data_IF_081344459101
#
_entry.id   IF_081344459101
#
_cell.length_a   1.000
_cell.length_b   1.000
_cell.length_c   1.000
_cell.angle_alpha   90.00
_cell.angle_beta   90.00
_cell.angle_gamma   90.00
#
_symmetry.space_group_name_H-M   'P 1'
#
loop_
_entity.id
_entity.type
_entity.pdbx_description
1 polymer ?
#
# COMPACT_ATOMS: atom_id res chain seq x y z
N UNK A 1 14.20 -3.72 -1.95
CA UNK A 1 13.55 -2.61 -1.14
C UNK A 1 13.39 -2.94 0.11
N UNK A 2 13.77 -2.46 0.89
CA UNK A 2 13.73 -2.51 2.18
C UNK A 2 12.71 -1.68 3.37
N UNK A 3 12.25 -2.16 4.35
CA UNK A 3 11.87 -1.14 5.60
C UNK A 3 12.57 -1.23 6.46
N UNK A 4 12.80 -0.18 6.84
CA UNK A 4 14.10 0.54 8.14
C UNK A 4 12.66 1.13 9.09
N UNK A 5 11.83 0.71 9.61
CA UNK A 5 11.33 2.08 11.09
C UNK A 5 10.62 1.15 12.19
N UNK A 6 10.83 1.34 13.53
CA UNK A 6 10.31 0.98 14.29
C UNK A 6 9.28 1.71 15.36
N UNK A 7 7.70 1.53 15.27
CA UNK A 7 7.17 2.23 16.52
C UNK A 7 6.53 1.26 17.72
N UNK A 8 7.27 1.54 18.73
CA UNK A 8 6.87 1.05 20.09
C UNK A 8 5.55 1.48 20.79
N UNK A 9 4.65 2.38 19.72
CA UNK A 9 3.32 2.82 20.59
C UNK A 9 2.08 2.26 19.73
N UNK A 10 2.17 1.23 18.83
CA UNK A 10 1.16 0.77 18.26
C UNK A 10 1.53 -0.51 18.31
N UNK A 11 0.27 -1.82 18.02
CA UNK A 11 0.95 -3.37 17.74
C UNK A 11 1.74 -3.52 16.66
N UNK A 12 2.84 -4.16 17.04
CA UNK A 12 4.26 -4.25 16.53
C UNK A 12 3.31 -4.95 14.73
N UNK A 13 2.61 -6.08 14.85
CA UNK A 13 1.98 -6.50 14.08
C UNK A 13 1.45 -6.45 12.92
N UNK A 14 0.80 -4.93 13.07
CA UNK A 14 -0.11 -3.92 12.67
C UNK A 14 0.87 -3.13 11.71
N UNK A 15 1.71 -2.64 12.50
CA UNK A 15 3.27 -1.53 12.00
C UNK A 15 3.62 -2.60 10.73
N UNK A 16 4.05 -3.34 10.60
CA UNK A 16 4.79 -4.52 9.98
C UNK A 16 3.70 -4.69 8.60
N UNK A 17 2.79 -4.80 8.84
CA UNK A 17 1.41 -4.98 7.61
C UNK A 17 0.95 -3.90 6.88
N UNK A 18 1.08 -2.64 7.61
CA UNK A 18 0.53 -1.50 7.35
C UNK A 18 1.90 -0.83 6.45
N UNK A 19 3.00 -0.82 7.11
CA UNK A 19 4.39 -0.38 6.23
C UNK A 19 4.13 -1.12 4.46
N UNK A 20 4.55 -2.63 4.74
CA UNK A 20 4.27 -3.47 3.78
C UNK A 20 3.57 -3.05 2.74
N UNK A 21 2.39 -3.32 3.02
CA UNK A 21 1.11 -3.03 2.06
C UNK A 21 0.98 -1.63 1.35
N UNK A 22 1.64 -0.69 2.11
CA UNK A 22 1.90 0.49 1.74
C UNK A 22 2.86 0.72 0.92
N UNK A 23 3.95 0.20 1.15
CA UNK A 23 5.15 0.12 -0.01
C UNK A 23 4.67 -0.90 -0.79
N UNK A 24 4.01 -1.79 -1.17
CA UNK A 24 3.68 -2.78 -2.30
C UNK A 24 2.34 -1.70 -3.33
N UNK A 25 1.42 -1.24 -2.15
CA UNK A 25 0.74 -0.19 -2.74
C UNK A 25 1.19 0.97 -4.01
N UNK A 26 2.28 1.48 -3.16
CA UNK A 26 2.82 2.49 -3.91
C UNK A 26 3.68 1.95 -5.34
N UNK A 27 4.05 0.58 -5.38
CA UNK A 27 5.06 0.19 -6.09
C UNK A 27 3.75 -0.38 -7.57
N UNK A 28 2.55 -0.91 -7.06
CA UNK A 28 1.24 -0.78 -7.67
C UNK A 28 0.96 0.46 -8.39
N UNK A 29 0.67 1.60 -7.98
CA UNK A 29 0.49 2.97 -8.38
C UNK A 29 1.36 2.77 -9.76
N UNK A 30 2.66 2.98 -9.37
CA UNK A 30 4.00 3.48 -10.05
C UNK A 30 3.72 2.19 -11.46
N UNK A 31 3.80 0.91 -11.58
CA UNK A 31 3.33 -0.26 -12.34
C UNK A 31 2.10 0.02 -13.36
N UNK A 32 0.79 0.83 -12.81
CA UNK A 32 0.01 1.51 -13.14
C UNK A 32 0.04 3.11 -14.40
N UNK A 33 0.64 3.46 -13.94
CA UNK A 33 1.39 4.48 -14.70
C UNK A 33 1.34 4.48 -16.21
N UNK A 34 0.84 5.73 -17.15
CA UNK A 34 1.23 5.72 -18.43
C UNK A 34 2.51 6.09 -18.63
N UNK A 35 3.80 5.42 -18.16
CA UNK A 35 4.54 6.19 -18.17
C UNK A 35 5.41 6.76 -19.72
N UNK A 36 5.07 5.89 -20.24
CA UNK A 36 5.38 6.29 -21.94
C UNK A 36 4.91 7.42 -22.51
N UNK A 37 3.53 7.80 -21.95
CA UNK A 37 2.79 9.14 -22.45
C UNK A 37 3.28 10.02 -21.76
N UNK A 38 3.65 9.99 -20.07
CA UNK A 38 4.23 10.93 -19.32
C UNK A 38 5.52 11.18 -20.13
N UNK A 39 6.53 10.30 -20.38
CA UNK A 39 7.93 10.44 -20.96
C UNK A 39 7.79 11.27 -22.32
N UNK A 40 6.34 11.24 -22.96
CA UNK A 40 6.29 11.83 -24.88
C UNK A 40 6.01 13.57 -24.08
N UNK A 41 4.62 13.27 -23.52
CA UNK A 41 4.60 15.06 -22.38
C UNK A 41 5.91 15.79 -22.27
N UNK A 42 6.73 15.03 -21.49
CA UNK A 42 8.13 15.69 -20.90
C UNK A 42 9.16 16.31 -21.94
N UNK A 43 9.23 15.47 -22.81
CA UNK A 43 9.90 15.32 -24.01
C UNK A 43 9.34 16.58 -25.17
N UNK A 44 8.20 16.97 -25.12
CA UNK A 44 7.63 17.98 -25.87
C UNK A 44 7.28 18.84 -25.42
N UNK A 45 7.84 19.27 -24.31
CA UNK A 45 7.55 20.26 -23.04
C UNK A 45 6.20 20.43 -22.62
N UNK A 46 5.15 19.89 -23.07
CA UNK A 46 3.56 19.84 -22.61
C UNK A 46 3.56 19.64 -20.95
N UNK A 47 3.99 20.66 -19.94
CA UNK A 47 3.65 20.20 -18.76
C UNK A 47 2.79 20.34 -18.22
N UNK A 48 1.96 21.09 -19.14
CA UNK A 48 0.58 21.54 -18.47
C UNK A 48 -0.53 20.33 -18.79
N UNK A 49 -0.43 19.43 -19.76
CA UNK A 49 -0.93 18.12 -20.03
C UNK A 49 -0.02 16.98 -19.11
N UNK A 50 1.14 16.74 -18.68
CA UNK A 50 1.77 16.13 -17.46
C UNK A 50 1.30 16.11 -16.61
N UNK A 51 1.04 17.25 -16.07
CA UNK A 51 0.94 17.58 -14.55
C UNK A 51 -0.63 17.50 -14.64
N UNK A 52 -1.63 17.45 -15.20
CA UNK A 52 -2.78 17.44 -15.70
C UNK A 52 -2.95 15.85 -14.89
N UNK A 53 -2.37 14.78 -16.18
CA UNK A 53 -2.17 13.28 -15.74
C UNK A 53 -2.31 13.19 -14.84
N UNK A 54 -0.54 13.67 -14.13
CA UNK A 54 0.04 13.14 -12.67
C UNK A 54 -1.19 13.28 -12.21
N UNK A 55 -2.37 14.80 -12.07
CA UNK A 55 -3.24 14.52 -10.72
C UNK A 55 -4.42 13.55 -11.13
N UNK A 56 -5.00 13.70 -12.44
CA UNK A 56 -5.81 12.67 -12.74
C UNK A 56 -5.19 11.01 -12.25
N UNK A 57 -4.63 10.95 -11.94
CA UNK A 57 -3.96 9.67 -11.45
C UNK A 57 -4.07 9.16 -10.40
N UNK A 58 -3.97 10.06 -9.32
CA UNK A 58 -4.02 10.28 -7.75
C UNK A 58 -5.88 9.75 -7.94
N UNK A 59 -6.73 9.82 -8.58
CA UNK A 59 -8.32 9.60 -8.30
C UNK A 59 -8.40 8.33 -8.66
N UNK A 60 -8.04 7.82 -9.87
CA UNK A 60 -7.85 6.51 -10.44
C UNK A 60 -8.43 5.40 -9.41
N UNK A 61 -9.15 4.47 -10.12
CA UNK A 61 -9.61 3.32 -9.16
C UNK A 61 -8.38 2.04 -9.13
N UNK A 62 -7.47 2.50 -8.33
CA UNK A 62 -6.42 1.80 -7.95
C UNK A 62 -6.78 0.30 -6.75
N UNK A 63 -7.57 1.08 -6.09
CA UNK A 63 -8.24 0.16 -4.92
C UNK A 63 -8.42 -1.14 -5.63
N UNK A 64 -9.08 -0.66 -6.23
CA UNK A 64 -9.89 -2.17 -7.06
C UNK A 64 -8.73 -3.22 -7.60
N UNK A 65 -7.46 -3.00 -8.39
CA UNK A 65 -6.87 -3.68 -8.46
C UNK A 65 -5.75 -4.22 -7.50
N UNK A 66 -5.93 -3.28 -6.25
CA UNK A 66 -4.87 -3.60 -5.08
C UNK A 66 -6.00 -4.86 -4.59
N UNK A 67 -7.22 -4.59 -4.40
CA UNK A 67 -8.01 -5.63 -4.29
C UNK A 67 -8.51 -7.05 -4.75
N UNK A 68 -8.04 -6.62 -5.98
CA UNK A 68 -7.66 -8.23 -6.74
C UNK A 68 -6.59 -9.05 -6.60
N UNK A 69 -5.38 -7.99 -6.35
CA UNK A 69 -3.90 -8.30 -5.81
C UNK A 69 -4.14 -9.56 -4.60
N UNK A 70 -4.65 -8.18 -3.77
CA UNK A 70 -4.88 -9.11 -2.49
C UNK A 70 -5.45 -10.63 -2.14
N UNK A 71 -6.92 -10.78 -3.14
CA UNK A 71 -7.16 -11.85 -3.37
C UNK A 71 -6.57 -12.71 -3.80
N UNK A 72 -5.75 -12.27 -5.10
CA UNK A 72 -4.87 -13.54 -5.77
C UNK A 72 -3.80 -14.19 -5.04
N UNK A 73 -3.46 -13.26 -4.02
CA UNK A 73 -2.32 -13.76 -2.97
C UNK A 73 -2.81 -14.49 -1.75
N UNK A 74 -4.58 -14.52 -1.70
CA UNK A 74 -4.69 -15.24 -0.19
C UNK A 74 -4.93 -14.58 0.89
N UNK A 75 -4.63 -13.04 0.58
CA UNK A 75 -4.69 -12.06 2.05
C UNK A 75 -6.06 -11.40 2.04
N UNK A 76 -6.00 -10.85 3.57
CA UNK A 76 -6.96 -9.71 3.68
C UNK A 76 -7.46 -8.67 2.59
N UNK A 77 -8.73 -8.49 1.89
CA UNK A 77 -8.91 -7.43 1.35
C UNK A 77 -9.22 -6.07 2.45
N UNK A 78 -9.11 -4.97 1.43
CA UNK A 78 -9.68 -3.75 2.69
C UNK A 78 -8.73 -3.64 4.24
N UNK A 79 -9.59 -3.66 4.63
CA UNK A 79 -9.36 -3.17 6.75
C UNK A 79 -9.58 -5.30 7.24
N UNK A 80 -9.98 -5.77 6.85
CA UNK A 80 -10.45 -7.12 6.88
C UNK A 80 -8.99 -8.25 8.23
N UNK A 81 -7.69 -7.09 7.80
CA UNK A 81 -6.62 -7.72 8.56
C UNK A 81 -6.36 -7.09 9.62
N UNK A 82 -7.35 -6.69 10.13
CA UNK A 82 -7.69 -5.48 11.75
C UNK A 82 -8.02 -6.71 12.12
N UNK A 83 -9.04 -7.66 11.79
CA UNK A 83 -9.71 -8.05 12.77
C UNK A 83 -8.86 -9.55 13.18
N UNK A 84 -8.05 -9.86 11.88
CA UNK A 84 -6.76 -11.00 12.00
C UNK A 84 -5.76 -10.51 13.50
N UNK A 85 -5.38 -9.41 13.40
CA UNK A 85 -4.43 -8.60 14.43
C UNK A 85 -5.02 -8.89 15.83
N UNK A 86 -6.02 -8.34 15.69
CA UNK A 86 -6.81 -8.04 17.07
C UNK A 86 -7.00 -9.37 17.78
N UNK A 87 -7.49 -10.69 16.81
CA UNK A 87 -7.95 -12.16 17.10
C UNK A 87 -6.31 -12.76 17.40
N UNK A 88 -5.02 -12.23 16.96
CA UNK A 88 -4.10 -13.00 17.30
C UNK A 88 -3.67 -12.05 18.71
N UNK A 89 -3.79 -10.79 18.65
CA UNK A 89 -3.16 -9.62 19.81
C UNK A 89 -4.32 -10.72 20.99
N UNK A 90 -5.55 -10.46 21.10
CA UNK A 90 -6.48 -11.26 22.48
C UNK A 90 -5.67 -13.09 22.78
N UNK A 91 -5.51 -13.82 21.76
CA UNK A 91 -5.14 -15.21 21.76
C UNK A 91 -3.53 -15.24 22.21
N UNK A 92 -3.27 -14.78 21.39
CA UNK A 92 -1.38 -14.83 21.79
C UNK A 92 -0.70 -13.54 22.49
N UNK A 93 -0.76 -12.27 22.13
CA UNK A 93 0.77 -11.27 22.72
C UNK A 93 -0.03 -11.33 23.86
N UNK A 94 -0.95 -10.85 24.41
CA UNK A 94 -1.69 -10.60 26.02
C UNK A 94 -1.55 -11.51 26.70
N UNK A 95 -1.35 -12.95 26.34
CA UNK A 95 -0.76 -14.08 26.97
C UNK A 95 0.92 -13.94 27.35
N UNK A 96 1.26 -13.13 26.70
CA UNK A 96 3.18 -13.14 26.81
C UNK A 96 3.39 -13.07 28.44
N UNK A 97 4.63 -13.50 28.84
CA UNK A 97 4.88 -12.67 30.18
C UNK A 97 5.93 -11.39 30.03
N UNK A 98 5.16 -10.79 30.84
CA UNK A 98 6.34 -9.49 30.90
C UNK A 98 7.25 -9.86 31.71
N UNK A 99 8.66 -10.03 31.22
CA UNK A 99 9.36 -9.70 31.92
C UNK A 99 9.73 -8.71 31.85
#
# INVERSE_FOLDING_TARGET
IGLDFFDASINRVAAWVIGTRCMIKALLMALLEPIEQLRRLEADADFTARLAMLEELKTMPFGAVWDFYCLRCDVPVGAAWLDEVKSYEESVLSKRPQT
#
